data_IF_098198437746
#
_entry.id   IF_098198437746
#
_cell.length_a   1.000
_cell.length_b   1.000
_cell.length_c   1.000
_cell.angle_alpha   90.00
_cell.angle_beta   90.00
_cell.angle_gamma   90.00
#
_symmetry.space_group_name_H-M   'P 1'
#
loop_
_entity.id
_entity.type
_entity.pdbx_description
1 polymer ?
#
# COMPACT_ATOMS: atom_id res chain seq x y z
N UNK A 1 9.55 -2.70 2.59
CA UNK A 1 8.06 -3.98 1.56
C UNK A 1 7.16 -4.26 2.29
N UNK A 2 5.99 -3.85 2.28
CA UNK A 2 4.52 -4.31 3.44
C UNK A 2 4.39 -5.71 2.76
N UNK A 3 3.86 -6.74 3.31
CA UNK A 3 2.96 -7.87 2.66
C UNK A 3 2.08 -8.24 3.36
N UNK A 4 1.23 -8.84 3.07
CA UNK A 4 0.22 -9.32 4.06
C UNK A 4 -0.46 -10.67 3.37
N UNK A 5 -1.09 -11.57 3.88
CA UNK A 5 -1.57 -12.93 3.33
C UNK A 5 -2.54 -13.74 4.71
N UNK A 6 -3.74 -13.87 4.08
CA UNK A 6 -4.62 -13.78 5.44
C UNK A 6 -5.45 -15.24 3.63
N UNK A 7 -5.33 -16.85 3.89
CA UNK A 7 -5.99 -17.58 3.12
C UNK A 7 -5.95 -17.27 1.98
N UNK A 8 -7.31 -17.00 1.18
CA UNK A 8 -7.77 -16.54 -0.47
C UNK A 8 -7.12 -15.25 -0.83
N UNK A 9 -7.04 -14.35 0.55
CA UNK A 9 -6.01 -12.62 0.21
C UNK A 9 -5.15 -12.23 0.65
N UNK A 10 -4.22 -11.69 -0.59
CA UNK A 10 -2.84 -11.35 -0.93
C UNK A 10 -3.41 -9.87 -1.11
N UNK A 11 -2.09 -9.38 -0.31
CA UNK A 11 -1.97 -7.88 0.04
C UNK A 11 -0.73 -7.25 -0.07
N UNK A 12 -0.22 -6.15 -1.11
CA UNK A 12 0.75 -5.49 -0.91
C UNK A 12 0.86 -4.06 -0.81
N UNK A 13 1.54 -3.62 -0.03
CA UNK A 13 2.39 -1.87 -0.59
C UNK A 13 2.93 -1.26 -1.33
N UNK A 14 3.01 -0.88 -2.31
CA UNK A 14 4.02 0.09 -3.10
C UNK A 14 3.64 1.34 -2.38
N UNK A 15 4.78 2.34 -2.74
CA UNK A 15 5.05 4.04 -2.27
C UNK A 15 6.09 4.12 -4.25
N UNK A 16 5.55 5.41 -3.91
CA UNK A 16 5.67 6.20 -5.19
C UNK A 16 6.65 7.25 -5.07
N UNK A 17 8.10 7.37 -5.29
CA UNK A 17 8.83 8.53 -4.47
C UNK A 17 9.45 9.31 -5.24
N UNK A 18 9.48 10.52 -4.97
CA UNK A 18 10.48 11.13 -6.35
C UNK A 18 9.81 11.90 -7.99
N UNK A 19 8.51 11.43 -7.40
CA UNK A 19 7.78 12.70 -8.70
C UNK A 19 7.68 11.72 -10.22
N UNK A 20 8.42 10.31 -10.12
CA UNK A 20 8.37 9.19 -11.53
C UNK A 20 8.09 8.18 -11.27
N UNK A 21 6.93 7.50 -12.31
CA UNK A 21 7.16 6.29 -12.51
C UNK A 21 8.34 5.31 -12.95
N UNK A 22 7.94 3.91 -12.81
CA UNK A 22 9.01 2.78 -13.51
C UNK A 22 9.61 3.09 -14.96
N UNK A 23 9.08 4.15 -15.90
CA UNK A 23 9.35 4.14 -16.77
C UNK A 23 10.03 5.45 -17.16
N UNK A 24 10.15 6.24 -16.25
CA UNK A 24 10.86 7.85 -15.74
C UNK A 24 9.79 8.74 -16.35
N UNK A 25 8.55 8.28 -16.33
CA UNK A 25 7.53 9.47 -16.95
C UNK A 25 7.01 10.18 -15.28
N UNK A 26 6.38 11.67 -15.69
CA UNK A 26 5.99 11.95 -13.94
C UNK A 26 4.58 11.59 -13.68
N UNK A 27 5.39 11.36 -12.32
CA UNK A 27 4.06 10.61 -11.84
C UNK A 27 3.32 11.38 -10.25
N UNK A 28 2.21 11.16 -9.74
CA UNK A 28 2.62 12.04 -8.45
C UNK A 28 3.09 10.73 -7.30
N UNK A 29 3.80 11.22 -6.29
CA UNK A 29 4.12 11.06 -4.90
C UNK A 29 3.16 10.20 -4.50
N UNK A 30 2.86 8.78 -3.77
CA UNK A 30 1.86 8.40 -3.19
C UNK A 30 2.27 6.67 -3.15
N UNK A 31 1.44 6.53 -2.06
CA UNK A 31 0.99 4.93 -0.96
C UNK A 31 0.19 4.37 -1.88
N UNK A 32 0.37 3.51 -2.14
CA UNK A 32 -0.67 2.29 -3.19
C UNK A 32 -0.64 0.70 -2.18
N UNK A 33 -1.86 0.42 -2.04
CA UNK A 33 -2.06 -0.61 -1.11
C UNK A 33 -3.13 -1.25 -2.15
N UNK A 34 -2.16 -3.19 -2.74
CA UNK A 34 -3.49 -3.48 -3.52
C UNK A 34 -3.70 -4.73 -3.27
N UNK A 35 -5.06 -5.27 -3.01
CA UNK A 35 -5.35 -6.35 -2.32
C UNK A 35 -6.22 -7.24 -3.07
N UNK A 36 -6.14 -8.32 -3.19
CA UNK A 36 -6.76 -9.18 -4.03
C UNK A 36 -7.54 -10.50 -3.53
N UNK A 37 -8.90 -10.64 -3.54
CA UNK A 37 -9.23 -11.99 -3.55
C UNK A 37 -9.09 -13.18 -4.32
N UNK A 38 -8.09 -14.40 -4.19
CA UNK A 38 -8.34 -15.50 -5.22
C UNK A 38 -9.32 -16.34 -4.98
N UNK A 39 -10.11 -16.27 -4.02
CA UNK A 39 -11.33 -17.52 -3.94
C UNK A 39 -12.69 -17.05 -5.05
N UNK A 40 -12.92 -18.07 -5.83
CA UNK A 40 -13.59 -18.17 -6.86
C UNK A 40 -14.88 -18.05 -6.46
N UNK A 41 -15.78 -18.40 -5.13
CA UNK A 41 -17.06 -18.23 -4.58
C UNK A 41 -16.84 -17.60 -3.41
N UNK A 42 -16.34 -17.22 -2.79
CA UNK A 42 -16.50 -16.53 -1.36
C UNK A 42 -15.82 -15.21 -1.62
N UNK A 43 -16.76 -14.38 -0.46
CA UNK A 43 -16.14 -12.99 -0.12
C UNK A 43 -15.38 -12.83 0.87
N UNK A 44 -14.79 -12.70 1.22
CA UNK A 44 -13.31 -12.49 2.35
C UNK A 44 -13.02 -10.80 2.60
N UNK A 45 -13.33 -11.17 3.67
CA UNK A 45 -13.18 -9.70 4.61
C UNK A 45 -11.61 -9.95 5.29
N UNK A 46 -10.90 -8.79 5.29
CA UNK A 46 -9.63 -8.74 6.00
C UNK A 46 -9.51 -7.81 6.99
N UNK A 47 -8.60 -7.54 8.09
CA UNK A 47 -8.35 -6.21 8.51
C UNK A 47 -6.73 -6.57 8.69
N UNK A 48 -5.98 -5.69 7.87
CA UNK A 48 -4.62 -5.34 8.49
C UNK A 48 -3.97 -4.46 8.63
N UNK A 49 -3.02 -4.79 9.48
CA UNK A 49 -2.20 -3.40 10.30
C UNK A 49 -1.47 -2.74 9.71
N UNK A 50 -1.62 -1.85 8.94
CA UNK A 50 -0.91 -0.69 8.40
C UNK A 50 0.59 -0.43 8.48
N UNK A 51 1.37 -0.68 9.99
CA UNK A 51 2.41 -0.22 10.40
C UNK A 51 2.32 0.87 10.22
N UNK A 52 1.38 1.92 10.62
CA UNK A 52 1.67 3.60 10.29
C UNK A 52 2.32 3.81 9.18
N UNK A 53 1.89 2.99 7.80
CA UNK A 53 2.21 3.36 6.71
C UNK A 53 0.76 4.71 5.64
N UNK A 54 -0.09 3.88 6.03
CA UNK A 54 -1.17 4.21 5.60
C UNK A 54 -2.02 4.49 6.49
N UNK A 55 -2.81 6.19 6.31
CA UNK A 55 -3.67 6.99 7.17
C UNK A 55 -4.94 7.81 6.65
N UNK A 56 -5.47 7.89 6.93
CA UNK A 56 -7.18 8.88 6.68
C UNK A 56 -7.62 7.85 5.42
N UNK A 57 -7.97 8.45 4.81
CA UNK A 57 -8.78 7.85 3.46
C UNK A 57 -7.72 7.53 2.33
N UNK A 58 -8.39 6.49 1.61
CA UNK A 58 -7.86 5.56 0.91
C UNK A 58 -8.49 5.71 -0.46
N UNK A 59 -8.68 6.10 -1.06
CA UNK A 59 -9.27 5.82 -2.63
C UNK A 59 -8.91 4.94 -3.85
N UNK A 60 -10.20 4.58 -4.69
CA UNK A 60 -9.89 3.30 -5.48
C UNK A 60 -9.05 4.55 -6.65
N UNK A 61 -7.85 3.68 -6.72
CA UNK A 61 -6.99 4.38 -8.09
C UNK A 61 -7.98 4.05 -9.51
N UNK A 62 -7.98 2.73 -9.64
CA UNK A 62 -8.68 2.31 -10.95
C UNK A 62 -10.27 2.45 -10.66
N UNK A 63 -11.38 3.05 -9.62
CA UNK A 63 -12.32 3.73 -9.63
C UNK A 63 -12.17 4.32 -8.99
N UNK A 64 -12.44 5.96 -9.61
CA UNK A 64 -12.46 6.87 -8.42
C UNK A 64 -13.77 7.25 -8.00
N UNK A 65 -14.64 6.98 -8.61
CA UNK A 65 -16.34 6.68 -8.07
C UNK A 65 -16.51 6.18 -6.56
N UNK A 66 -16.19 5.21 -6.12
CA UNK A 66 -15.82 4.30 -5.46
C UNK A 66 -15.95 5.19 -3.68
N UNK A 67 -16.43 4.71 -2.90
CA UNK A 67 -16.25 5.36 -1.68
C UNK A 67 -15.18 4.94 -1.22
N UNK A 68 -14.18 5.97 -0.81
CA UNK A 68 -12.87 5.90 -0.24
C UNK A 68 -13.07 5.07 1.48
N UNK A 69 -12.05 4.04 1.65
CA UNK A 69 -11.80 3.59 2.43
C UNK A 69 -11.11 4.12 3.69
N UNK A 70 -11.48 4.20 4.63
CA UNK A 70 -10.30 4.52 5.67
C UNK A 70 -9.90 3.54 6.48
N UNK A 71 -8.76 3.94 7.36
CA UNK A 71 -8.01 3.43 7.95
C UNK A 71 -8.36 4.02 9.34
N UNK A 72 -8.52 2.66 10.20
CA UNK A 72 -8.98 3.62 11.72
C UNK A 72 -8.09 2.72 12.61
N UNK A 73 -7.30 3.49 13.52
CA UNK A 73 -6.45 2.78 14.25
C UNK A 73 -4.95 1.98 13.71
N UNK A 74 -4.79 2.51 12.51
CA UNK A 74 -3.79 1.91 11.72
C UNK A 74 -3.94 0.52 11.06
N UNK A 75 -5.42 0.21 10.91
CA UNK A 75 -5.71 -1.06 10.68
C UNK A 75 -6.47 -0.60 9.21
N UNK A 76 -6.47 -1.19 8.24
CA UNK A 76 -7.49 -0.98 7.03
C UNK A 76 -8.27 -2.66 7.34
N UNK A 77 -9.61 -2.27 6.85
CA UNK A 77 -10.32 -3.37 6.69
C UNK A 77 -11.03 -3.45 5.10
N UNK A 78 -10.91 -4.25 4.82
CA UNK A 78 -10.92 -4.29 3.05
C UNK A 78 -12.47 -5.60 3.25
N UNK A 79 -13.18 -5.87 2.24
CA UNK A 79 -14.15 -6.96 2.13
C UNK A 79 -14.35 -6.88 0.15
N UNK A 80 -13.70 -7.98 0.09
CA UNK A 80 -13.57 -8.09 -1.57
C UNK A 80 -14.62 -9.81 -2.10
N UNK A 81 -14.82 -8.82 -2.58
CA UNK A 81 -16.03 -10.06 -4.22
C UNK A 81 -14.87 -10.96 -4.09
N UNK A 82 -15.47 -12.41 -4.54
CA UNK A 82 -14.73 -13.52 -5.06
C UNK A 82 -14.04 -12.58 -6.63
N UNK A 83 -12.69 -13.20 -6.82
CA UNK A 83 -12.11 -13.03 -7.48
C UNK A 83 -11.50 -11.31 -8.48
N UNK A 84 -12.13 -10.43 -7.08
CA UNK A 84 -11.54 -9.38 -7.18
C UNK A 84 -11.04 -8.62 -6.57
N UNK A 85 -10.06 -7.27 -6.85
CA UNK A 85 -8.74 -7.01 -6.95
C UNK A 85 -8.76 -5.37 -6.62
N UNK A 86 -8.61 -4.31 -5.76
CA UNK A 86 -8.94 -3.07 -5.34
C UNK A 86 -7.18 -2.58 -5.38
N UNK A 87 -7.02 -1.80 -5.96
CA UNK A 87 -5.81 -0.47 -5.75
C UNK A 87 -6.41 0.52 -5.07
N UNK A 88 -5.65 0.52 -4.15
CA UNK A 88 -6.40 1.80 -2.77
C UNK A 88 -4.88 3.00 -3.07
N UNK A 89 -5.11 4.14 -3.20
CA UNK A 89 -4.54 5.06 -3.26
C UNK A 89 -4.45 6.04 -2.02
N UNK A 90 -3.53 6.38 -0.90
CA UNK A 90 -3.68 7.02 0.19
C UNK A 90 -2.19 8.07 -0.09
N UNK A 91 -2.50 9.44 1.14
CA UNK A 91 -1.44 10.45 0.88
C UNK A 91 -0.55 9.51 1.07
N UNK A 92 0.86 9.98 1.40
CA UNK A 92 2.37 9.42 2.00
C UNK A 92 1.59 9.67 3.52
N UNK A 93 2.24 9.25 4.23
CA UNK A 93 2.53 9.91 5.83
C UNK A 93 3.38 10.38 5.80
N UNK A 94 3.09 11.92 6.13
CA UNK A 94 3.68 13.23 6.49
C UNK A 94 5.00 12.88 7.46
N UNK A 95 5.10 11.94 7.89
CA UNK A 95 6.51 11.58 9.05
C UNK A 95 7.02 10.56 9.07
N UNK A 96 8.01 9.71 7.74
CA UNK A 96 9.23 9.02 8.45
C UNK A 96 9.99 9.31 9.59
N UNK A 97 9.32 8.36 10.31
CA UNK A 97 10.44 8.33 11.39
C UNK A 97 12.21 8.23 10.90
N UNK A 98 12.60 8.71 10.36
CA UNK A 98 14.04 8.35 10.00
C UNK A 98 14.71 7.57 11.46
N UNK A 99 15.22 6.22 10.90
CA UNK A 99 15.84 5.30 11.79
C UNK A 99 15.33 3.83 11.73
N UNK A 100 14.25 3.61 11.23
CA UNK A 100 14.14 1.94 11.08
C UNK A 100 14.21 1.39 10.03
N UNK A 101 15.48 0.69 10.16
CA UNK A 101 15.77 -0.25 8.88
C UNK A 101 14.41 -1.69 9.41
N UNK A 102 13.85 -1.55 8.50
CA UNK A 102 13.47 -2.73 8.39
C UNK A 102 14.41 -4.00 8.15
N UNK A 103 14.68 -5.31 9.01
CA UNK A 103 15.15 -6.81 8.72
C UNK A 103 14.25 -6.88 8.23
N UNK A 104 13.63 -7.20 7.41
CA UNK A 104 12.82 -8.83 7.19
C UNK A 104 13.97 -9.04 5.44
N UNK A 105 14.28 -10.36 5.53
CA UNK A 105 14.73 -10.98 4.68
C UNK A 105 14.62 -11.41 2.76
N UNK A 106 14.98 -9.64 2.32
CA UNK A 106 15.05 -9.91 1.10
C UNK A 106 15.88 -8.65 0.70
N UNK A 107 17.22 -8.96 0.38
CA UNK A 107 18.09 -7.73 -0.42
C UNK A 107 17.36 -7.10 -1.14
N UNK A 108 17.18 -5.85 -0.96
CA UNK A 108 16.78 -4.38 -1.77
C UNK A 108 18.13 -3.32 -1.24
N UNK A 109 19.04 -3.44 -1.62
CA UNK A 109 19.70 -1.76 -1.55
C UNK A 109 19.35 -0.69 -2.21
N UNK A 110 18.88 0.18 -1.77
CA UNK A 110 18.64 1.54 -2.27
C UNK A 110 19.07 2.53 -1.07
N UNK A 111 20.46 2.51 -0.62
CA UNK A 111 20.99 3.52 0.10
C UNK A 111 21.13 4.63 -0.63
N UNK A 112 20.15 6.18 -1.22
CA UNK A 112 20.62 7.45 -1.62
C UNK A 112 21.16 8.05 -0.19
N UNK A 113 22.93 7.60 -0.41
CA UNK A 113 23.46 8.58 -0.02
C UNK A 113 23.44 10.16 -0.12
N UNK A 114 23.14 10.88 1.06
CA UNK A 114 23.26 12.01 0.68
C UNK A 114 25.20 12.59 0.47
N UNK A 115 24.58 13.57 -0.99
CA UNK A 115 26.05 13.72 -1.09
C UNK A 115 25.93 15.24 -0.17
N UNK A 116 27.12 15.68 0.60
CA UNK A 116 27.48 17.07 0.95
C UNK A 116 28.37 17.78 0.00
N UNK A 117 28.14 19.20 0.19
CA UNK A 117 28.43 20.24 -0.67
C UNK A 117 29.28 19.54 -1.66
#
# INVERSE_FOLDING_TARGET
MFLYADGDVFAYARVIEGGRDVFGREARDGFFIIAMNRNTTALRTISMYTKGLAYGRLTNALTPRMVPVQTINSRLTLTLPPLRAVILQGAEAQQKRAGVLFTSYVTAVCIRLRRPR
#
